data_IF_007047570610
#
_entry.id   IF_007047570610
#
_cell.length_a   1.000
_cell.length_b   1.000
_cell.length_c   1.000
_cell.angle_alpha   90.00
_cell.angle_beta   90.00
_cell.angle_gamma   90.00
#
_symmetry.space_group_name_H-M   'P 1'
#
loop_
_entity.id
_entity.type
_entity.pdbx_description
1 polymer ?
#
# COMPACT_ATOMS: atom_id res chain seq x y z
N UNK A 1 -15.82 -2.57 -15.80
CA UNK A 1 -16.09 -2.08 -16.70
C UNK A 1 -14.49 -1.74 -17.41
N UNK A 2 -14.34 -1.93 -18.77
CA UNK A 2 -13.17 -1.09 -19.25
C UNK A 2 -13.11 0.23 -19.98
N UNK A 3 -11.94 0.81 -19.66
CA UNK A 3 -11.47 1.75 -18.82
C UNK A 3 -10.41 2.42 -19.71
N UNK A 4 -9.92 3.80 -20.30
CA UNK A 4 -8.58 4.14 -20.55
C UNK A 4 -8.55 4.56 -19.75
N UNK A 5 -6.51 4.49 -19.57
CA UNK A 5 -6.03 5.32 -18.21
C UNK A 5 -5.73 6.91 -19.03
N UNK A 6 -5.52 6.62 -20.11
CA UNK A 6 -5.32 8.54 -20.78
C UNK A 6 -6.43 9.10 -21.46
N UNK A 7 -7.69 9.36 -21.05
CA UNK A 7 -9.00 10.09 -22.17
C UNK A 7 -8.26 10.84 -23.05
N UNK A 8 -7.58 11.81 -22.54
CA UNK A 8 -6.77 12.97 -23.44
C UNK A 8 -6.36 12.59 -24.44
N UNK A 9 -5.87 11.22 -24.67
CA UNK A 9 -5.06 10.75 -25.86
C UNK A 9 -5.86 10.45 -26.76
N UNK A 10 -7.17 9.90 -26.55
CA UNK A 10 -8.60 9.87 -27.67
C UNK A 10 -8.54 10.53 -28.32
N UNK A 11 -8.50 12.12 -28.03
CA UNK A 11 -8.41 13.42 -28.85
C UNK A 11 -7.78 13.37 -30.48
N UNK A 12 -6.46 12.22 -29.91
CA UNK A 12 -5.78 12.11 -31.07
C UNK A 12 -6.13 11.20 -32.54
N UNK A 13 -7.15 10.80 -31.29
CA UNK A 13 -8.04 9.53 -33.34
C UNK A 13 -8.87 10.82 -33.60
N UNK A 14 -9.05 11.82 -34.19
CA UNK A 14 -9.21 13.12 -34.21
C UNK A 14 -8.04 13.37 -35.47
N UNK A 15 -7.05 13.07 -35.78
CA UNK A 15 -5.99 12.51 -36.70
C UNK A 15 -6.12 12.16 -37.74
N UNK A 16 -7.06 11.18 -37.78
CA UNK A 16 -7.70 9.71 -38.64
C UNK A 16 -8.16 10.78 -39.51
N UNK A 17 -9.59 10.91 -39.46
CA UNK A 17 -10.02 12.15 -40.36
C UNK A 17 -9.17 12.87 -41.08
N UNK A 18 -8.66 13.38 -40.53
CA UNK A 18 -7.33 14.29 -41.00
C UNK A 18 -6.86 13.60 -41.98
N UNK A 19 -5.96 12.96 -41.74
CA UNK A 19 -5.24 11.85 -42.80
C UNK A 19 -6.52 11.57 -43.85
N UNK A 20 -7.36 11.08 -43.82
CA UNK A 20 -8.22 10.95 -44.55
C UNK A 20 -8.68 11.88 -45.51
N UNK A 21 -9.03 12.92 -44.96
CA UNK A 21 -9.19 14.23 -46.03
C UNK A 21 -7.98 14.29 -46.60
N UNK A 22 -6.84 14.66 -45.99
CA UNK A 22 -5.60 14.88 -47.09
C UNK A 22 -5.57 14.05 -48.40
N UNK A 23 -5.81 12.81 -47.82
CA UNK A 23 -6.08 11.89 -48.96
C UNK A 23 -6.65 11.56 -49.98
N UNK A 24 -8.00 12.66 -49.46
CA UNK A 24 -8.70 12.71 -50.43
C UNK A 24 -8.79 13.80 -51.64
N UNK A 25 -8.36 14.78 -50.92
CA UNK A 25 -8.00 16.03 -51.32
C UNK A 25 -6.30 15.90 -52.66
N UNK A 26 -5.25 15.04 -52.04
CA UNK A 26 -4.72 14.59 -52.75
C UNK A 26 -5.06 13.92 -53.98
N UNK A 27 -5.85 12.70 -53.78
CA UNK A 27 -6.31 12.11 -54.70
C UNK A 27 -7.25 13.21 -56.01
N UNK A 28 -7.82 14.13 -55.17
CA UNK A 28 -9.27 15.12 -56.11
C UNK A 28 -7.85 16.06 -57.02
N UNK A 29 -6.81 16.64 -56.45
CA UNK A 29 -5.77 17.36 -56.86
C UNK A 29 -5.00 16.39 -58.16
N UNK A 30 -4.95 15.61 -57.74
CA UNK A 30 -3.75 14.56 -58.98
C UNK A 30 -4.78 14.04 -60.12
N UNK A 31 -6.20 14.32 -59.76
CA UNK A 31 -7.80 13.87 -61.04
C UNK A 31 -7.39 15.49 -62.09
N UNK A 32 -7.28 16.46 -61.36
CA UNK A 32 -7.59 17.92 -61.89
C UNK A 32 -6.06 17.98 -62.70
N UNK A 33 -5.12 17.78 -61.75
CA UNK A 33 -3.74 17.90 -62.63
C UNK A 33 -3.24 16.73 -64.16
N UNK A 34 -3.75 15.72 -64.11
CA UNK A 34 -3.60 14.95 -64.95
C UNK A 34 -4.44 15.44 -65.88
N UNK A 35 -5.56 15.54 -66.18
CA UNK A 35 -6.30 16.80 -66.71
C UNK A 35 -5.70 17.75 -67.66
N UNK A 36 -4.35 18.30 -66.62
CA UNK A 36 -4.03 19.22 -67.27
C UNK A 36 -2.64 18.95 -67.70
N UNK A 37 -1.96 18.18 -67.94
CA UNK A 37 -1.01 17.83 -68.45
C UNK A 37 -1.03 17.01 -70.07
N UNK A 38 -1.91 16.96 -70.60
CA UNK A 38 -2.34 16.18 -71.86
C UNK A 38 -3.16 15.26 -72.23
N UNK A 39 -3.59 14.66 -73.09
CA UNK A 39 -4.18 13.52 -73.55
C UNK A 39 -3.89 12.43 -72.90
N UNK A 40 -5.38 12.19 -71.97
CA UNK A 40 -5.69 11.15 -70.99
C UNK A 40 -4.72 9.77 -71.39
N UNK A 41 -4.55 9.11 -72.85
CA UNK A 41 -4.36 8.16 -72.90
C UNK A 41 -2.96 8.15 -72.85
N UNK A 42 -2.17 9.24 -73.34
CA UNK A 42 -0.73 9.40 -72.91
C UNK A 42 -0.29 9.31 -71.84
N UNK A 43 -0.93 10.12 -70.78
CA UNK A 43 -0.92 10.32 -69.71
C UNK A 43 -0.78 9.02 -68.85
N UNK A 44 -2.45 7.69 -69.21
CA UNK A 44 -2.49 6.90 -68.55
C UNK A 44 -0.90 5.61 -68.91
N UNK A 45 -0.71 5.74 -70.27
CA UNK A 45 0.28 4.75 -70.85
C UNK A 45 2.04 5.15 -69.90
N UNK A 46 1.85 6.63 -69.63
CA UNK A 46 3.44 6.87 -68.63
C UNK A 46 2.86 6.51 -67.01
N UNK A 47 1.48 6.77 -66.92
CA UNK A 47 1.13 6.17 -65.45
C UNK A 47 0.68 3.73 -64.99
N UNK A 48 1.34 3.33 -66.64
CA UNK A 48 0.66 2.19 -66.45
C UNK A 48 1.34 1.33 -65.35
N UNK A 49 2.76 1.59 -64.56
CA UNK A 49 3.11 1.19 -63.78
C UNK A 49 2.80 1.58 -62.25
N UNK A 50 1.95 2.40 -62.13
CA UNK A 50 1.60 2.84 -61.00
C UNK A 50 0.23 1.83 -60.49
N UNK A 51 0.00 1.62 -59.42
CA UNK A 51 -1.04 0.44 -59.41
C UNK A 51 -1.41 1.37 -58.25
N UNK A 52 -3.03 1.98 -58.24
CA UNK A 52 -3.45 2.55 -57.83
C UNK A 52 -4.29 2.24 -56.46
N UNK A 53 -4.85 0.53 -56.99
CA UNK A 53 -5.14 -0.59 -55.68
C UNK A 53 -4.45 -0.37 -54.81
N UNK A 54 -3.00 -1.12 -54.59
CA UNK A 54 -1.91 -1.32 -53.81
C UNK A 54 -1.88 0.13 -53.31
N UNK A 55 -1.70 1.19 -53.78
CA UNK A 55 -1.82 2.88 -52.73
C UNK A 55 -3.32 2.76 -52.11
N UNK A 56 -4.14 2.47 -52.36
CA UNK A 56 -5.12 2.76 -51.45
C UNK A 56 -5.40 1.51 -50.26
N UNK A 57 -4.45 0.38 -50.73
CA UNK A 57 -4.30 -0.54 -49.41
C UNK A 57 -3.66 -0.03 -48.48
N UNK A 58 -2.14 0.24 -48.72
CA UNK A 58 -1.26 0.66 -47.94
C UNK A 58 -2.07 1.80 -47.11
N UNK A 59 -2.62 2.80 -47.63
CA UNK A 59 -3.05 4.35 -47.24
C UNK A 59 -4.58 3.66 -46.22
N UNK A 60 -5.17 2.44 -46.10
CA UNK A 60 -6.03 1.79 -45.48
C UNK A 60 -4.95 1.64 -43.89
N UNK A 61 -4.21 0.26 -44.46
CA UNK A 61 -3.24 -0.20 -43.12
C UNK A 61 -2.63 0.62 -42.52
N UNK A 62 -2.11 2.05 -43.04
CA UNK A 62 -1.11 2.78 -42.51
C UNK A 62 -2.44 3.38 -41.83
N UNK A 63 -3.49 3.96 -42.07
CA UNK A 63 -4.60 4.56 -41.58
C UNK A 63 -4.76 3.99 -40.06
N UNK A 64 -5.26 2.58 -40.44
CA UNK A 64 -5.84 1.81 -39.15
C UNK A 64 -4.89 1.12 -38.53
N UNK A 65 -3.44 1.02 -38.90
CA UNK A 65 -2.36 0.95 -37.60
C UNK A 65 -2.27 2.39 -36.68
N UNK A 66 -2.45 3.56 -37.43
CA UNK A 66 -2.60 4.65 -36.49
C UNK A 66 -3.48 4.63 -35.62
N UNK A 67 -4.42 4.53 -35.87
CA UNK A 67 -5.52 4.29 -34.98
C UNK A 67 -5.50 3.17 -33.64
N UNK A 68 -5.11 1.84 -34.19
CA UNK A 68 -4.31 1.13 -33.63
C UNK A 68 -3.54 1.42 -32.15
N UNK A 69 -2.70 2.58 -32.47
CA UNK A 69 -1.57 2.79 -32.04
C UNK A 69 -2.18 4.16 -31.24
N UNK A 70 -2.44 4.82 -31.43
CA UNK A 70 -3.45 5.72 -30.41
C UNK A 70 -4.45 5.05 -28.97
N UNK A 71 -5.01 3.83 -29.59
CA UNK A 71 -5.58 2.95 -28.53
C UNK A 71 -4.89 2.30 -27.75
N UNK A 72 -3.68 2.13 -28.30
CA UNK A 72 -2.79 1.43 -27.50
C UNK A 72 -1.66 2.18 -26.62
N UNK A 73 -2.05 3.62 -27.08
CA UNK A 73 -1.27 4.81 -26.29
C UNK A 73 -1.90 5.22 -25.20
N UNK A 74 -3.63 5.20 -24.97
CA UNK A 74 -4.85 5.32 -24.69
C UNK A 74 -4.70 4.55 -23.18
N UNK A 75 -4.09 3.17 -23.62
CA UNK A 75 -3.92 2.04 -22.70
C UNK A 75 -5.80 1.24 -22.04
N UNK A 76 -6.21 0.85 -23.46
CA UNK A 76 -7.14 0.25 -22.61
C UNK A 76 -6.89 -0.95 -21.49
N UNK A 77 -7.66 -0.41 -20.13
CA UNK A 77 -7.35 -1.09 -19.20
C UNK A 77 -8.75 -1.53 -18.64
N UNK A 78 -8.63 -3.23 -17.99
CA UNK A 78 -9.71 -3.51 -17.18
C UNK A 78 -8.77 -3.59 -15.75
N UNK A 79 -10.20 -3.46 -14.93
CA UNK A 79 -9.72 -3.54 -13.18
C UNK A 79 -9.34 -5.37 -13.54
N UNK A 80 -8.11 -5.79 -13.12
CA UNK A 80 -8.02 -7.53 -12.69
C UNK A 80 -9.21 -7.26 -11.52
N UNK A 81 -9.50 -8.25 -11.68
CA UNK A 81 -10.18 -8.67 -9.96
C UNK A 81 -9.13 -8.22 -9.10
N UNK A 82 -9.67 -7.63 -7.83
CA UNK A 82 -8.60 -6.87 -6.83
C UNK A 82 -8.92 -8.87 -6.19
N UNK A 83 -7.39 -9.38 -6.28
CA UNK A 83 -7.20 -10.64 -5.48
C UNK A 83 -7.81 -9.78 -4.13
N UNK A 84 -9.11 -10.18 -3.59
CA UNK A 84 -9.92 -10.26 -2.38
C UNK A 84 -9.08 -10.14 -1.77
N UNK A 85 -7.99 -9.89 -0.96
CA UNK A 85 -7.23 -10.12 0.52
C UNK A 85 -8.68 -9.08 0.96
N UNK A 86 -9.02 -9.80 1.31
CA UNK A 86 -10.64 -9.37 2.36
C UNK A 86 -9.83 -9.64 3.64
N UNK A 87 -8.74 -8.18 3.87
CA UNK A 87 -8.56 -7.92 4.83
C UNK A 87 -9.17 -8.12 6.62
N UNK A 88 -9.54 -8.84 6.66
CA UNK A 88 -10.47 -9.28 8.39
C UNK A 88 -9.90 -8.49 9.15
N UNK A 89 -10.66 -7.66 10.17
CA UNK A 89 -9.70 -6.50 11.13
C UNK A 89 -11.10 -5.80 12.02
N UNK A 90 -10.19 -5.55 13.36
CA UNK A 90 -10.98 -4.46 14.32
C UNK A 90 -10.33 -3.34 14.22
N UNK A 91 -10.63 -2.64 15.07
CA UNK A 91 -10.47 -1.26 15.42
C UNK A 91 -10.03 -1.20 16.91
N UNK A 92 -8.83 -0.92 17.40
CA UNK A 92 -8.38 -1.28 18.28
C UNK A 92 -7.41 0.03 19.40
N UNK A 93 -8.45 0.71 19.91
CA UNK A 93 -7.96 1.80 20.51
C UNK A 93 -6.99 1.26 21.76
N UNK A 94 -5.66 1.88 22.32
CA UNK A 94 -4.84 2.11 23.21
C UNK A 94 -5.22 3.07 23.63
N UNK A 95 -5.58 3.03 24.90
CA UNK A 95 -5.74 4.37 25.79
C UNK A 95 -4.82 3.76 26.99
N UNK A 96 -3.34 5.01 26.95
CA UNK A 96 -2.27 4.63 27.94
C UNK A 96 -2.64 5.86 28.91
N UNK A 97 -2.19 5.68 30.10
CA UNK A 97 -1.78 6.28 31.65
C UNK A 97 -0.51 7.14 31.37
N UNK A 98 -0.31 8.34 31.11
CA UNK A 98 0.64 8.97 31.14
C UNK A 98 0.84 9.93 32.36
N UNK A 99 0.00 9.58 33.53
CA UNK A 99 -0.02 10.53 35.16
C UNK A 99 1.86 10.58 35.34
N UNK A 100 1.61 10.97 36.39
CA UNK A 100 3.37 11.01 36.97
C UNK A 100 3.26 9.54 38.54
N UNK A 101 2.18 8.89 38.46
CA UNK A 101 2.01 7.58 38.83
C UNK A 101 2.73 6.52 38.32
N UNK A 102 2.56 6.59 37.09
CA UNK A 102 3.40 5.83 35.74
C UNK A 102 5.02 5.97 36.14
N UNK A 103 5.70 7.13 36.88
CA UNK A 103 6.83 6.66 36.84
C UNK A 103 7.65 6.05 37.76
N UNK A 104 6.67 5.25 38.44
CA UNK A 104 7.04 4.37 39.93
C UNK A 104 7.91 3.40 39.16
N UNK A 105 8.97 2.62 40.14
CA UNK A 105 9.51 1.44 39.87
C UNK A 105 9.57 0.63 40.53
N UNK A 106 8.34 -0.05 40.69
CA UNK A 106 7.77 -1.00 41.38
C UNK A 106 8.05 -1.95 40.21
N UNK A 107 7.41 -1.80 39.12
CA UNK A 107 7.78 -2.24 37.65
C UNK A 107 8.88 -1.68 36.92
N UNK A 108 10.12 -2.51 36.61
CA UNK A 108 11.05 -1.95 36.06
C UNK A 108 11.16 -1.87 34.69
N UNK A 109 11.64 -0.64 34.20
CA UNK A 109 12.37 0.70 35.01
C UNK A 109 11.56 1.35 35.40
N UNK A 110 10.18 1.29 34.43
CA UNK A 110 9.31 2.42 35.66
C UNK A 110 7.32 1.72 34.25
N UNK A 111 6.49 2.02 35.40
CA UNK A 111 5.34 1.41 34.71
C UNK A 111 5.20 1.98 33.46
N UNK A 112 5.48 2.98 33.08
CA UNK A 112 5.37 3.77 31.76
C UNK A 112 5.51 2.85 30.49
N UNK A 113 7.45 2.85 30.62
CA UNK A 113 8.34 2.00 30.32
C UNK A 113 7.95 1.11 29.58
N UNK A 114 7.49 -0.03 31.22
CA UNK A 114 7.08 -1.32 31.01
C UNK A 114 5.78 -1.45 30.13
N UNK A 115 4.59 -0.32 30.20
CA UNK A 115 3.57 -0.31 29.21
C UNK A 115 3.57 -0.49 28.21
N UNK A 116 4.47 0.84 27.33
CA UNK A 116 4.85 1.16 26.15
C UNK A 116 5.60 0.20 25.70
N UNK A 117 6.36 -1.18 26.48
CA UNK A 117 6.65 -1.92 25.68
C UNK A 117 6.30 -3.34 25.23
N UNK A 118 4.87 -3.47 26.40
CA UNK A 118 3.73 -4.65 26.34
C UNK A 118 3.18 -3.55 25.40
N UNK A 119 2.67 -2.48 25.25
CA UNK A 119 1.65 -2.22 23.74
C UNK A 119 2.51 -2.89 22.24
N UNK A 120 4.03 -1.86 22.51
CA UNK A 120 4.53 -2.64 21.35
C UNK A 120 4.45 -4.00 20.92
N UNK A 121 4.64 -5.12 21.88
CA UNK A 121 4.55 -6.39 21.71
C UNK A 121 3.37 -6.70 21.18
N UNK A 122 2.19 -6.25 21.83
CA UNK A 122 0.80 -6.20 21.35
C UNK A 122 0.62 -5.64 20.01
N UNK A 123 0.90 -4.53 19.15
CA UNK A 123 1.00 -4.05 17.93
C UNK A 123 1.79 -5.51 17.03
N UNK A 124 3.11 -5.85 17.61
CA UNK A 124 3.47 -6.81 16.30
C UNK A 124 2.63 -8.08 16.25
N UNK A 125 0.99 -8.19 17.22
CA UNK A 125 0.64 -9.38 17.25
C UNK A 125 -0.92 -9.02 16.80
N UNK A 126 -1.43 -7.43 16.29
CA UNK A 126 -2.52 -7.14 15.68
C UNK A 126 -2.48 -7.27 14.50
N UNK A 127 -1.73 -7.77 13.63
CA UNK A 127 -1.79 -8.38 12.15
C UNK A 127 -2.71 -6.94 11.21
N UNK A 128 -3.73 -7.74 10.74
CA UNK A 128 -4.22 -6.43 9.92
C UNK A 128 -5.28 -5.57 10.86
N UNK A 129 -5.17 -5.65 11.75
CA UNK A 129 -6.15 -4.56 12.44
C UNK A 129 -5.74 -2.99 12.35
N UNK A 130 -6.57 -2.69 12.95
CA UNK A 130 -6.58 -0.84 12.40
C UNK A 130 -6.42 -0.59 14.04
N UNK A 131 -5.06 0.78 14.59
CA UNK A 131 -4.99 0.86 15.79
C UNK A 131 -5.20 2.76 15.64
N UNK A 132 -5.14 2.91 17.05
CA UNK A 132 -4.94 4.27 17.35
C UNK A 132 -4.58 4.39 18.83
N UNK A 133 -4.02 5.60 19.46
CA UNK A 133 -3.71 5.94 20.27
C UNK A 133 -4.11 7.10 21.04
N UNK A 134 -4.81 6.96 22.38
CA UNK A 134 -5.23 7.59 23.29
C UNK A 134 -4.06 8.07 24.27
N UNK A 135 -3.51 9.08 25.06
CA UNK A 135 -2.71 9.08 25.59
C UNK A 135 -3.66 10.05 27.03
N UNK A 136 -3.88 9.63 28.18
CA UNK A 136 -4.01 10.51 29.18
C UNK A 136 -3.35 10.72 30.51
N UNK A 137 -3.88 11.76 31.17
CA UNK A 137 -3.89 11.81 32.79
C UNK A 137 -4.96 12.47 33.50
N UNK A 138 -4.99 13.71 33.39
CA UNK A 138 -5.71 14.56 34.05
C UNK A 138 -6.99 15.16 32.86
N UNK A 139 -6.57 15.07 31.87
CA UNK A 139 -7.33 14.60 30.83
C UNK A 139 -6.83 13.85 29.58
N UNK A 140 -7.63 13.60 28.60
CA UNK A 140 -7.35 12.57 27.44
C UNK A 140 -6.97 13.72 26.08
N UNK A 141 -6.65 12.80 25.53
CA UNK A 141 -5.76 13.89 24.05
C UNK A 141 -5.39 12.34 23.15
N UNK A 142 -6.46 12.40 21.59
CA UNK A 142 -6.00 11.55 21.07
C UNK A 142 -4.26 12.06 20.16
N UNK A 143 -3.39 10.72 21.12
CA UNK A 143 -2.17 11.21 20.19
C UNK A 143 -2.22 10.45 18.66
N UNK A 144 -2.71 9.57 18.47
CA UNK A 144 -2.85 8.95 16.61
C UNK A 144 -4.30 8.48 16.51
N UNK A 145 -4.98 8.89 15.42
CA UNK A 145 -6.06 8.17 14.96
C UNK A 145 -6.14 7.19 14.77
N UNK A 146 -6.77 6.18 14.52
CA UNK A 146 -7.27 5.20 13.86
C UNK A 146 -6.17 4.77 12.27
N UNK A 147 -5.31 4.21 12.37
CA UNK A 147 -5.09 3.44 11.05
C UNK A 147 -4.21 1.97 11.00
N UNK A 148 -3.94 1.66 9.79
CA UNK A 148 -3.61 0.68 9.28
C UNK A 148 -2.00 0.47 9.61
N UNK A 149 -1.47 1.44 9.71
CA UNK A 149 0.13 1.75 9.78
C UNK A 149 0.57 1.29 11.25
N UNK A 150 1.07 0.01 11.58
CA UNK A 150 1.59 -0.23 12.81
C UNK A 150 2.76 0.69 13.50
N UNK A 151 3.72 0.44 11.94
CA UNK A 151 4.99 1.42 12.41
C UNK A 151 4.74 2.58 13.10
N UNK A 152 4.06 3.72 12.33
CA UNK A 152 3.62 4.88 13.21
C UNK A 152 3.18 4.79 14.58
N UNK A 153 2.60 3.75 14.70
CA UNK A 153 1.58 3.35 16.05
C UNK A 153 2.69 2.87 16.63
N UNK A 154 3.81 2.84 16.44
CA UNK A 154 4.93 2.22 17.49
C UNK A 154 5.90 4.08 17.41
N UNK A 155 6.03 4.35 16.61
CA UNK A 155 6.80 5.92 16.96
C UNK A 155 6.14 6.66 17.32
N UNK A 156 4.43 7.17 17.39
CA UNK A 156 3.90 7.44 18.07
C UNK A 156 3.68 7.24 20.04
N UNK A 157 3.77 5.50 19.62
CA UNK A 157 4.00 4.99 21.05
C UNK A 157 5.23 5.53 21.99
N UNK A 158 6.19 5.32 21.13
CA UNK A 158 7.54 5.72 21.58
C UNK A 158 8.00 6.91 22.37
N UNK A 159 7.35 8.11 21.79
CA UNK A 159 7.30 9.26 22.01
C UNK A 159 6.06 9.82 22.94
N UNK A 160 5.76 8.65 23.83
CA UNK A 160 4.61 9.19 24.82
C UNK A 160 5.65 9.72 26.15
N UNK A 161 5.49 10.57 26.76
CA UNK A 161 5.92 10.29 28.14
C UNK A 161 4.92 11.55 29.00
N UNK A 162 5.44 11.86 30.15
CA UNK A 162 4.11 12.13 31.00
C UNK A 162 3.97 13.33 31.11
N UNK A 163 4.73 14.70 30.30
CA UNK A 163 4.85 15.89 30.10
C UNK A 163 3.64 15.51 28.61
N UNK A 164 3.43 15.04 27.91
CA UNK A 164 3.07 14.88 27.05
C UNK A 164 1.38 15.40 27.41
N UNK A 165 0.93 15.36 28.79
CA UNK A 165 -0.26 15.39 28.79
C UNK A 165 -0.21 16.73 29.93
N UNK A 166 0.19 18.09 29.79
CA UNK A 166 -0.09 19.18 30.64
C UNK A 166 -0.63 18.82 32.40
N UNK A 167 -1.84 18.20 31.98
CA UNK A 167 -2.48 18.15 33.18
C UNK A 167 -3.10 16.79 33.88
N UNK A 168 -2.00 16.96 34.81
CA UNK A 168 -1.46 16.17 36.08
C UNK A 168 -2.77 15.56 36.62
N UNK A 169 -2.91 13.52 37.01
CA UNK A 169 -4.12 13.17 37.64
C UNK A 169 -4.42 11.97 36.43
N UNK A 170 -5.21 11.61 37.46
CA UNK A 170 -6.31 10.28 36.56
C UNK A 170 -7.24 9.89 35.81
N UNK A 171 -8.11 10.69 35.01
CA UNK A 171 -9.24 10.89 34.52
C UNK A 171 -9.78 9.73 33.40
N UNK A 172 -9.72 8.00 33.76
CA UNK A 172 -9.82 7.10 32.80
C UNK A 172 -10.90 7.27 32.08
N UNK A 173 -12.64 7.67 32.79
CA UNK A 173 -13.71 8.11 32.20
C UNK A 173 -13.42 8.90 30.88
N UNK A 174 -12.49 10.13 30.66
CA UNK A 174 -12.15 11.17 29.81
C UNK A 174 -11.86 10.38 28.63
N UNK A 175 -10.46 9.38 28.64
CA UNK A 175 -9.77 8.37 28.10
C UNK A 175 -10.79 7.78 27.66
N UNK A 176 -11.59 7.14 28.07
CA UNK A 176 -12.94 6.10 27.40
C UNK A 176 -13.63 7.14 26.38
N UNK A 177 -14.15 8.32 27.06
CA UNK A 177 -15.30 8.96 26.01
C UNK A 177 -14.21 9.54 24.74
N UNK A 178 -12.57 9.58 24.50
CA UNK A 178 -12.28 10.01 23.39
C UNK A 178 -12.00 9.33 22.64
N UNK A 179 -11.91 7.31 23.23
CA UNK A 179 -11.68 6.50 22.40
C UNK A 179 -13.37 6.18 21.75
N UNK A 180 -13.82 6.53 22.41
CA UNK A 180 -15.46 6.06 22.03
C UNK A 180 -15.85 6.85 20.51
N UNK A 181 -15.20 8.83 20.82
CA UNK A 181 -15.41 9.53 20.47
C UNK A 181 -14.52 9.28 18.78
N UNK A 182 -13.48 8.66 18.99
CA UNK A 182 -12.31 8.53 17.37
C UNK A 182 -12.63 7.07 16.77
N UNK A 183 -13.80 6.44 17.35
CA UNK A 183 -14.17 5.57 16.02
C UNK A 183 -15.36 5.93 15.36
N UNK A 184 -15.43 4.86 14.20
CA UNK A 184 -16.66 5.59 13.58
C UNK A 184 -18.03 5.36 13.80
N UNK A 185 -18.23 6.33 14.19
CA UNK A 185 -20.07 6.07 14.81
C UNK A 185 -21.30 5.68 13.81
N UNK A 186 -20.88 4.89 12.71
CA UNK A 186 -21.48 4.30 11.86
C UNK A 186 -21.40 2.73 11.87
N UNK A 187 -20.67 2.29 12.71
CA UNK A 187 -19.93 0.66 12.91
C UNK A 187 -20.44 0.74 14.16
N UNK A 188 -21.44 -0.23 14.78
CA UNK A 188 -21.53 -1.14 15.81
C UNK A 188 -21.11 -2.57 16.41
N UNK A 189 -20.03 -2.81 15.62
CA UNK A 189 -19.17 -3.71 15.96
C UNK A 189 -18.07 -3.82 15.55
N UNK A 190 -16.55 -4.77 15.95
CA UNK A 190 -15.57 -5.10 15.64
C UNK A 190 -14.61 -3.53 15.69
N UNK A 191 -14.95 -2.78 17.37
CA UNK A 191 -14.16 -2.10 17.88
C UNK A 191 -13.82 -2.12 19.62
N UNK A 192 -12.71 -2.46 19.88
CA UNK A 192 -11.87 -2.46 20.84
C UNK A 192 -11.39 -1.75 21.40
N UNK A 193 -11.13 -1.26 23.47
CA UNK A 193 -10.22 -0.56 24.04
C UNK A 193 -9.54 -1.79 25.02
N UNK A 194 -7.68 -1.23 24.54
CA UNK A 194 -7.22 -1.85 25.76
C UNK A 194 -6.05 -0.49 26.45
N UNK A 195 -6.92 -0.31 27.64
CA UNK A 195 -6.59 1.18 28.59
C UNK A 195 -5.39 0.41 29.52
N UNK A 196 -4.38 0.72 30.09
CA UNK A 196 -3.65 0.73 30.84
C UNK A 196 -3.05 1.49 31.93
N UNK A 197 -3.12 1.38 32.86
CA UNK A 197 -3.37 2.44 34.00
C UNK A 197 -2.91 1.28 35.57
N UNK A 198 -2.24 3.05 36.24
CA UNK A 198 -2.29 1.85 37.87
C UNK A 198 -3.64 1.97 38.70
N UNK A 199 -4.99 2.72 37.56
CA UNK A 199 -5.78 2.67 38.29
C UNK A 199 -6.23 3.76 39.69
N UNK A 200 -5.38 4.28 39.76
CA UNK A 200 -4.75 5.34 41.10
C UNK A 200 -6.42 6.01 41.66
N UNK A 201 -6.59 6.73 40.99
CA UNK A 201 -7.86 7.97 41.13
C UNK A 201 -9.38 6.77 40.45
N UNK A 202 -9.86 7.41 41.88
CA UNK A 202 -11.43 6.22 41.07
C UNK A 202 -12.76 7.41 40.66
N UNK A 203 -12.51 7.01 39.26
CA UNK A 203 -13.28 8.02 38.08
C UNK A 203 -14.29 7.34 38.48
N UNK A 204 -15.58 7.36 39.00
CA UNK A 204 -17.09 7.05 39.04
C UNK A 204 -17.97 6.91 37.96
N UNK A 205 -17.44 8.07 36.98
CA UNK A 205 -17.95 8.14 35.74
C UNK A 205 -17.31 7.15 34.45
N UNK A 206 -16.29 6.93 35.31
CA UNK A 206 -15.67 5.58 33.64
C UNK A 206 -16.42 4.34 33.88
N UNK A 207 -17.01 4.13 34.79
CA UNK A 207 -18.01 2.38 35.28
C UNK A 207 -19.08 2.73 33.84
N UNK A 208 -19.68 4.10 34.04
CA UNK A 208 -21.13 4.33 33.27
C UNK A 208 -20.59 4.64 31.87
N UNK A 209 -19.75 5.31 31.67
CA UNK A 209 -19.16 5.35 30.11
C UNK A 209 -19.00 4.05 29.62
N UNK A 210 -17.98 3.06 30.54
CA UNK A 210 -17.56 2.04 30.17
C UNK A 210 -18.91 1.00 29.94
N UNK A 211 -19.99 1.05 30.39
CA UNK A 211 -20.98 0.43 30.02
C UNK A 211 -21.98 0.86 28.98
N UNK A 212 -22.22 2.32 28.71
CA UNK A 212 -22.76 2.96 27.32
C UNK A 212 -21.92 2.21 26.08
N UNK A 213 -20.10 2.20 25.85
CA UNK A 213 -19.32 1.82 25.23
C UNK A 213 -19.48 0.17 24.98
N UNK A 214 -20.41 -0.37 25.97
CA UNK A 214 -20.35 -1.69 25.67
C UNK A 214 -21.52 -2.14 24.69
N UNK A 215 -22.79 -1.28 25.22
CA UNK A 215 -23.66 -1.06 24.42
C UNK A 215 -24.27 -0.64 23.06
N UNK A 216 -22.52 0.14 22.89
CA UNK A 216 -22.31 0.91 21.39
C UNK A 216 -21.18 -0.18 20.61
N UNK A 217 -21.06 -1.37 21.15
CA UNK A 217 -20.38 -2.74 20.83
C UNK A 217 -18.94 -2.67 20.66
N UNK A 218 -18.71 -1.70 22.10
CA UNK A 218 -17.06 -2.09 22.29
C UNK A 218 -16.51 -2.67 23.46
N UNK A 219 -15.96 -3.37 23.03
CA UNK A 219 -14.92 -4.34 24.33
C UNK A 219 -14.03 -3.68 24.50
N UNK A 220 -14.07 -3.55 25.95
CA UNK A 220 -13.08 -2.61 26.85
C UNK A 220 -12.10 -3.81 27.75
N UNK A 221 -10.84 -4.16 27.54
CA UNK A 221 -9.50 -4.69 27.95
C UNK A 221 -9.19 -3.57 29.06
N UNK A 222 -8.68 -4.41 30.10
CA UNK A 222 -8.07 -3.22 30.90
C UNK A 222 -6.34 -4.20 31.69
N UNK A 223 -5.56 -3.58 31.39
CA UNK A 223 -4.17 -4.07 31.76
C UNK A 223 -3.64 -3.07 33.32
N UNK A 224 -3.98 -3.22 34.31
CA UNK A 224 -3.31 -3.20 35.77
C UNK A 224 -1.83 -2.62 35.79
N UNK A 225 -1.29 -1.93 35.89
CA UNK A 225 0.44 -1.82 36.00
C UNK A 225 0.53 -1.27 37.48
N UNK A 226 1.62 -2.00 38.01
CA UNK A 226 2.42 -1.38 39.25
C UNK A 226 1.76 -2.34 40.67
N UNK A 227 2.52 -2.29 42.21
CA UNK A 227 1.73 -3.11 43.06
C UNK A 227 1.00 -2.35 43.94
N UNK A 228 0.06 -3.49 44.54
CA UNK A 228 -0.97 -3.06 45.47
C UNK A 228 -0.36 -2.49 47.08
N UNK A 229 0.86 -2.80 47.02
CA UNK A 229 1.53 -2.68 48.11
C UNK A 229 1.93 -0.99 47.86
N UNK A 230 2.60 -0.64 47.11
CA UNK A 230 2.48 0.87 46.98
C UNK A 230 4.41 0.81 46.74
N UNK A 231 4.44 2.05 45.89
CA UNK A 231 6.09 2.32 45.34
C UNK A 231 6.30 3.91 45.35
N UNK A 232 7.20 4.61 45.68
CA UNK A 232 7.36 5.82 45.54
C UNK A 232 7.90 6.31 43.80
N UNK A 233 7.16 7.46 43.95
CA UNK A 233 7.94 8.00 42.60
C UNK A 233 8.82 9.06 42.47
N UNK A 234 9.52 8.94 41.54
CA UNK A 234 11.20 9.41 41.29
C UNK A 234 10.69 10.95 40.59
N UNK A 235 10.88 11.37 40.72
CA UNK A 235 10.44 12.83 40.30
C UNK A 235 12.30 13.13 39.12
N UNK A 236 11.61 12.81 37.92
CA UNK A 236 12.69 12.91 36.95
C UNK A 236 13.41 14.15 36.85
N UNK A 237 12.91 15.48 37.41
CA UNK A 237 13.96 16.59 37.33
C UNK A 237 15.14 16.59 38.21
N UNK A 238 14.90 16.08 39.60
CA UNK A 238 15.72 16.12 40.98
C UNK A 238 16.54 14.66 40.98
N UNK A 239 16.04 13.19 41.17
CA UNK A 239 16.13 12.60 40.78
C UNK A 239 15.74 11.67 41.91
N UNK A 240 15.14 12.45 42.88
CA UNK A 240 14.65 12.34 44.56
C UNK A 240 13.34 11.87 44.51
N UNK A 241 12.99 11.48 45.51
CA UNK A 241 11.48 10.87 45.92
C UNK A 241 10.94 11.84 45.98
N UNK A 242 9.65 11.73 44.84
CA UNK A 242 8.60 13.18 45.08
C UNK A 242 7.97 13.22 46.16
N UNK A 243 7.83 14.29 46.72
CA UNK A 243 7.19 14.71 48.30
C UNK A 243 5.85 15.35 47.81
N UNK A 244 4.81 15.35 48.82
CA UNK A 244 3.65 16.29 48.36
C UNK A 244 3.89 17.74 49.26
N UNK A 245 2.92 18.39 49.24
CA UNK A 245 2.81 19.78 50.09
C UNK A 245 3.68 20.16 51.04
N UNK A 246 3.37 18.73 52.20
CA UNK A 246 3.43 18.96 53.55
C UNK A 246 4.86 17.88 53.74
N UNK A 247 5.90 17.73 52.32
CA UNK A 247 6.90 16.69 52.65
C UNK A 247 6.84 15.64 52.84
N UNK A 248 5.92 14.73 52.90
CA UNK A 248 5.85 13.33 52.98
C UNK A 248 6.38 13.09 51.17
N UNK A 249 6.70 11.88 51.11
CA UNK A 249 6.70 10.81 50.18
C UNK A 249 5.73 10.04 49.66
N UNK A 250 5.44 10.69 48.63
CA UNK A 250 3.81 10.38 47.54
C UNK A 250 4.04 8.63 47.33
N UNK A 251 3.19 8.04 48.17
CA UNK A 251 3.30 6.93 47.33
C UNK A 251 2.14 6.18 46.56
N UNK A 252 2.13 5.81 45.19
CA UNK A 252 1.23 5.40 44.57
C UNK A 252 0.75 3.72 44.21
N UNK A 253 -0.08 3.50 44.42
CA UNK A 253 -0.66 2.19 44.77
C UNK A 253 -1.50 1.73 43.49
N UNK A 254 -1.32 0.09 42.95
CA UNK A 254 -2.23 0.02 41.57
C UNK A 254 -3.88 -0.61 42.51
N UNK A 255 -5.02 -0.13 42.07
CA UNK A 255 -6.30 -0.13 41.98
C UNK A 255 -7.09 -1.01 41.17
N UNK A 256 -6.70 -2.36 41.22
CA UNK A 256 -7.04 -3.46 40.18
C UNK A 256 -8.71 -3.20 40.51
N UNK A 257 -9.76 -3.01 41.52
CA UNK A 257 -10.76 -3.17 42.01
C UNK A 257 -11.37 -2.04 40.76
N UNK A 258 -10.66 -0.72 40.23
CA UNK A 258 -11.38 0.46 39.75
C UNK A 258 -10.70 -0.57 37.95
N UNK A 259 -10.16 -1.10 37.78
CA UNK A 259 -10.19 -1.20 36.38
C UNK A 259 -10.88 -2.57 35.79
N UNK A 260 -10.84 -3.64 37.19
CA UNK A 260 -11.85 -4.72 36.65
C UNK A 260 -12.84 -4.45 37.12
N UNK A 261 -13.71 -3.74 37.54
CA UNK A 261 -15.00 -2.89 37.29
C UNK A 261 -14.94 -2.09 35.59
N UNK A 262 -14.25 -1.30 35.24
CA UNK A 262 -14.19 -0.56 34.03
C UNK A 262 -14.20 -1.98 32.86
N UNK A 263 -13.54 -2.69 32.95
CA UNK A 263 -13.70 -4.33 31.89
C UNK A 263 -14.56 -5.11 32.36
N UNK A 264 -15.12 -5.34 33.10
CA UNK A 264 -16.41 -5.81 33.72
C UNK A 264 -17.41 -4.51 33.09
N UNK A 265 -18.00 -3.94 33.29
CA UNK A 265 -18.92 -3.45 32.56
C UNK A 265 -18.70 -2.72 31.53
N UNK A 266 -17.02 -2.84 30.55
CA UNK A 266 -16.77 -2.85 28.99
C UNK A 266 -17.41 -4.32 28.37
N UNK A 267 -17.57 -5.40 28.78
CA UNK A 267 -17.82 -6.32 28.52
C UNK A 267 -16.49 -7.16 27.62
N UNK A 268 -15.66 -6.70 28.31
CA UNK A 268 -13.89 -7.42 28.56
C UNK A 268 -13.13 -7.68 29.43
N UNK A 269 -12.10 -7.96 29.70
CA UNK A 269 -11.22 -8.61 30.87
C UNK A 269 -10.39 -8.13 31.31
N UNK A 270 -10.03 -7.90 32.10
CA UNK A 270 -8.73 -7.34 33.08
C UNK A 270 -7.29 -8.50 33.54
N UNK A 271 -6.33 -8.19 33.27
CA UNK A 271 -5.11 -8.37 33.29
C UNK A 271 -4.07 -7.76 34.83
N UNK A 272 -3.66 -8.19 35.39
CA UNK A 272 -2.79 -8.02 36.24
C UNK A 272 -1.37 -8.16 34.94
N UNK A 273 -0.39 -7.09 35.04
CA UNK A 273 1.04 -6.86 34.08
C UNK A 273 1.67 -7.72 35.18
N UNK A 274 2.75 -8.88 34.71
CA UNK A 274 3.39 -9.66 35.09
C UNK A 274 4.70 -10.09 34.38
N UNK A 275 4.30 -10.29 32.73
CA UNK A 275 5.24 -10.59 31.89
C UNK A 275 5.03 -9.75 30.50
N UNK A 276 5.45 -9.11 29.90
CA UNK A 276 5.53 -8.16 28.75
C UNK A 276 4.47 -9.53 27.32
N UNK A 277 4.93 -10.12 27.29
CA UNK A 277 4.79 -11.44 26.38
C UNK A 277 3.57 -12.15 26.63
N UNK A 278 3.01 -12.36 27.69
CA UNK A 278 2.58 -13.29 28.05
C UNK A 278 0.87 -12.00 28.24
N UNK A 279 1.25 -10.86 28.63
CA UNK A 279 0.00 -10.39 28.22
C UNK A 279 -0.33 -9.59 27.13
N UNK A 280 0.71 -9.13 26.06
CA UNK A 280 0.51 -9.14 25.15
C UNK A 280 -0.17 -10.31 24.00
N UNK A 281 0.35 -11.24 24.29
CA UNK A 281 -0.38 -12.38 23.93
C UNK A 281 -1.62 -12.70 24.28
N UNK A 282 -1.70 -12.99 25.53
CA UNK A 282 -3.23 -13.63 25.90
C UNK A 282 -4.16 -11.98 25.33
N UNK A 283 -3.71 -10.76 25.65
CA UNK A 283 -4.75 -9.75 24.86
C UNK A 283 -5.31 -9.90 23.35
N UNK A 284 -4.30 -9.75 22.39
CA UNK A 284 -3.69 -10.28 21.27
C UNK A 284 -4.85 -11.26 20.57
N UNK A 285 -4.91 -12.81 21.77
CA UNK A 285 -5.70 -13.83 21.48
C UNK A 285 -6.98 -13.57 21.98
N UNK A 286 -7.51 -12.61 22.40
CA UNK A 286 -9.11 -11.90 23.30
C UNK A 286 -9.17 -11.37 21.90
N UNK A 287 -8.71 -10.30 21.59
CA UNK A 287 -9.22 -9.71 20.55
C UNK A 287 -9.26 -9.79 19.10
N UNK A 288 -8.70 -12.03 18.53
CA UNK A 288 -8.98 -12.36 17.70
C UNK A 288 -9.98 -13.12 17.80
N UNK A 289 -10.45 -13.19 19.26
CA UNK A 289 -12.01 -14.00 19.43
C UNK A 289 -12.80 -13.51 18.59
N UNK A 290 -12.75 -11.84 18.50
CA UNK A 290 -14.05 -10.93 18.12
C UNK A 290 -14.41 -11.42 17.19
N UNK A 291 -15.92 -11.08 16.49
CA UNK A 291 -16.26 -10.64 15.13
C UNK A 291 -14.75 -9.90 14.78
N UNK A 292 -14.80 -10.29 13.14
CA UNK A 292 -14.07 -9.32 12.10
C UNK A 292 -14.47 -8.97 11.54
N UNK A 293 -14.53 -7.54 10.74
CA UNK A 293 -14.72 -6.99 9.84
C UNK A 293 -14.03 -6.99 8.35
N UNK A 294 -14.46 -7.65 6.84
CA UNK A 294 -14.05 -8.24 5.96
C UNK A 294 -14.12 -6.60 5.35
N UNK A 295 -13.11 -6.01 5.54
CA UNK A 295 -12.35 -4.73 4.86
C UNK A 295 -12.20 -5.47 3.24
N UNK A 296 -12.85 -4.44 2.18
CA UNK A 296 -12.50 -4.44 0.94
C UNK A 296 -11.85 -3.52 0.24
N UNK A 297 -10.64 -3.97 0.35
CA UNK A 297 -9.81 -2.51 0.26
C UNK A 297 -9.44 -2.33 -1.39
N UNK A 298 -10.56 -1.16 -1.57
CA UNK A 298 -10.47 -0.62 -3.13
C UNK A 298 -8.98 0.31 -3.56
N UNK A 299 -8.53 -0.02 -3.05
CA UNK A 299 -6.94 1.31 -2.99
C UNK A 299 -6.45 0.18 -3.52
N UNK A 300 -6.25 -1.12 -4.14
CA UNK A 300 -5.27 -1.81 -4.55
C UNK A 300 -5.88 -2.18 -5.92
N UNK A 301 -6.54 -1.94 -6.47
CA UNK A 301 -7.29 -2.54 -7.56
C UNK A 301 -6.25 -2.58 -8.73
N UNK A 302 -5.41 -3.36 -8.92
CA UNK A 302 -4.45 -3.80 -9.91
C UNK A 302 -5.00 -3.92 -11.53
N UNK A 303 -4.68 -2.58 -12.17
CA UNK A 303 -5.24 -2.78 -13.65
C UNK A 303 -4.67 -3.99 -14.73
N UNK A 304 -5.22 -4.69 -15.45
CA UNK A 304 -4.60 -5.32 -16.26
C UNK A 304 -4.66 -4.17 -17.62
N UNK A 305 -3.91 -4.39 -18.21
CA UNK A 305 -3.63 -3.45 -19.47
C UNK A 305 -3.61 -4.15 -20.65
N UNK A 306 -4.23 -3.91 -21.75
CA UNK A 306 -4.41 -4.57 -23.24
C UNK A 306 -3.85 -3.58 -24.23
N UNK A 307 -3.03 -2.78 -23.83
CA UNK A 307 -2.12 -1.69 -25.25
C UNK A 307 -1.76 -3.22 -25.56
N UNK A 308 -1.39 -3.68 -25.14
CA UNK A 308 0.19 -5.05 -26.56
C UNK A 308 -0.60 -5.35 -27.50
N UNK A 309 -1.80 -5.58 -27.10
CA UNK A 309 -2.62 -6.67 -28.35
C UNK A 309 -3.00 -4.97 -29.97
N UNK A 310 -3.31 -4.08 -28.66
CA UNK A 310 -3.38 -2.96 -30.11
C UNK A 310 -2.10 -2.91 -30.80
N UNK A 311 -0.99 -2.63 -29.74
CA UNK A 311 0.81 -2.41 -30.39
C UNK A 311 1.05 -3.66 -31.49
N UNK A 312 0.62 -4.80 -31.23
CA UNK A 312 0.70 -5.89 -31.94
C UNK A 312 0.17 -5.77 -33.68
N UNK A 313 -1.01 -5.28 -33.53
CA UNK A 313 -1.81 -5.07 -34.23
C UNK A 313 -1.60 -4.35 -35.60
N UNK A 314 -0.59 -2.52 -34.63
CA UNK A 314 -0.28 -1.73 -35.06
C UNK A 314 0.70 -2.42 -36.10
N UNK A 315 1.70 -2.82 -35.57
CA UNK A 315 3.06 -3.28 -35.90
C UNK A 315 2.57 -4.38 -36.99
N UNK A 316 2.32 -5.30 -37.10
CA UNK A 316 1.79 -6.14 -37.78
C UNK A 316 1.22 -5.63 -39.36
N UNK A 317 0.13 -4.77 -38.90
CA UNK A 317 -0.05 -3.67 -40.00
C UNK A 317 1.03 -2.87 -40.40
N UNK A 318 1.86 -2.64 -40.41
CA UNK A 318 2.69 -1.20 -40.67
C UNK A 318 3.82 -2.37 -41.45
N UNK A 319 3.87 -3.93 -40.82
CA UNK A 319 4.79 -4.78 -41.46
C UNK A 319 4.41 -5.15 -42.77
N UNK A 320 3.19 -5.68 -43.15
CA UNK A 320 2.04 -5.95 -43.88
C UNK A 320 2.61 -4.82 -44.88
N UNK A 321 2.53 -3.22 -45.10
CA UNK A 321 2.30 -2.50 -44.81
C UNK A 321 3.50 -2.30 -45.79
N UNK A 322 4.62 -2.47 -45.88
CA UNK A 322 6.02 -2.53 -45.81
C UNK A 322 6.16 -3.07 -47.41
N UNK A 323 5.54 -4.84 -47.47
CA UNK A 323 5.47 -5.78 -48.02
C UNK A 323 5.32 -5.07 -49.45
N UNK A 324 4.19 -4.15 -49.72
CA UNK A 324 3.04 -3.86 -50.69
C UNK A 324 3.85 -3.11 -51.62
N UNK A 325 3.96 -2.97 -52.75
CA UNK A 325 4.80 -2.41 -53.77
C UNK A 325 3.52 -1.73 -54.89
N UNK A 326 3.75 0.26 -54.54
CA UNK A 326 3.00 0.68 -55.47
C UNK A 326 3.34 0.60 -56.93
N UNK A 327 4.56 0.59 -57.26
CA UNK A 327 4.76 0.02 -58.33
C UNK A 327 4.26 -1.52 -59.13
N UNK A 328 3.72 -1.69 -59.79
CA UNK A 328 3.65 -3.08 -61.09
C UNK A 328 5.07 -3.53 -61.30
N UNK A 329 6.18 -4.38 -60.95
CA UNK A 329 7.21 -4.35 -61.03
C UNK A 329 8.09 -5.25 -62.19
N UNK A 330 8.21 -4.38 -63.30
CA UNK A 330 9.43 -5.22 -63.90
C UNK A 330 10.83 -5.96 -62.65
N UNK A 331 10.98 -6.90 -63.29
CA UNK A 331 12.00 -7.44 -62.11
C UNK A 331 12.98 -6.73 -61.74
N UNK A 332 13.12 -6.11 -60.23
CA UNK A 332 14.24 -5.15 -59.64
C UNK A 332 13.72 -5.81 -58.27
N UNK A 333 14.90 -7.16 -58.11
CA UNK A 333 15.38 -8.03 -57.24
C UNK A 333 16.14 -6.51 -56.10
N UNK A 334 16.11 -6.20 -55.08
CA UNK A 334 17.23 -6.08 -53.78
C UNK A 334 16.21 -4.86 -52.89
N UNK A 335 15.34 -4.43 -52.86
CA UNK A 335 14.61 -3.76 -51.50
C UNK A 335 13.55 -4.71 -50.06
N UNK A 336 13.56 -5.85 -50.41
CA UNK A 336 13.14 -7.36 -49.79
C UNK A 336 14.41 -7.30 -48.38
N UNK A 337 15.36 -7.42 -48.95
CA UNK A 337 16.72 -7.79 -48.06
C UNK A 337 16.76 -6.38 -46.13
N UNK A 338 16.38 -5.35 -46.85
CA UNK A 338 16.23 -4.39 -45.80
C UNK A 338 15.67 -4.63 -45.08
N UNK A 339 14.34 -4.66 -45.37
CA UNK A 339 12.86 -5.63 -44.39
C UNK A 339 12.82 -6.35 -43.53
N UNK A 340 13.61 -7.32 -43.82
CA UNK A 340 14.19 -8.18 -43.62
C UNK A 340 15.21 -8.37 -42.53
N UNK A 341 16.35 -7.42 -42.84
CA UNK A 341 17.04 -7.31 -41.97
C UNK A 341 16.58 -6.33 -40.52
N UNK A 342 15.79 -5.28 -41.28
CA UNK A 342 14.94 -5.12 -39.50
C UNK A 342 14.60 -5.42 -38.85
N UNK A 343 13.50 -6.20 -39.38
CA UNK A 343 13.01 -7.55 -39.01
C UNK A 343 13.51 -8.39 -37.89
N UNK A 344 15.09 -8.93 -38.41
CA UNK A 344 15.49 -9.68 -37.83
C UNK A 344 16.89 -9.03 -36.23
N UNK A 345 16.90 -7.81 -36.74
CA UNK A 345 17.70 -6.67 -35.89
C UNK A 345 16.30 -6.68 -34.82
N UNK A 346 15.61 -6.14 -35.21
CA UNK A 346 14.77 -6.25 -33.95
C UNK A 346 13.99 -6.98 -32.85
N UNK A 347 14.03 -8.31 -33.58
CA UNK A 347 13.84 -9.83 -33.09
C UNK A 347 14.79 -10.11 -32.38
N UNK A 348 15.84 -10.38 -32.89
CA UNK A 348 17.16 -10.80 -32.62
C UNK A 348 17.83 -10.33 -30.87
N UNK A 349 17.46 -8.92 -30.79
CA UNK A 349 17.62 -8.47 -30.06
C UNK A 349 17.26 -8.58 -28.59
N UNK A 350 15.58 -9.23 -28.55
CA UNK A 350 14.98 -9.72 -27.46
C UNK A 350 15.60 -10.97 -26.90
N UNK A 351 16.13 -11.74 -27.35
CA UNK A 351 16.65 -12.71 -26.73
C UNK A 351 17.40 -12.71 -25.49
N UNK A 352 18.27 -11.41 -25.93
CA UNK A 352 18.96 -11.23 -24.42
C UNK A 352 19.11 -10.84 -23.38
N UNK A 353 17.79 -9.78 -23.22
CA UNK A 353 17.24 -8.84 -22.21
C UNK A 353 16.14 -10.16 -21.48
N UNK A 354 16.37 -11.02 -21.73
CA UNK A 354 15.61 -11.91 -20.54
C UNK A 354 16.25 -12.59 -19.65
N UNK A 355 17.22 -13.21 -19.85
CA UNK A 355 18.34 -14.27 -18.88
C UNK A 355 18.41 -13.62 -17.50
N UNK A 356 18.40 -12.22 -17.04
CA UNK A 356 18.71 -11.86 -15.67
C UNK A 356 17.51 -12.26 -15.06
N UNK A 357 16.58 -11.85 -15.28
CA UNK A 357 15.01 -11.85 -14.96
C UNK A 357 14.86 -13.51 -14.60
N UNK A 358 15.40 -14.71 -15.18
CA UNK A 358 15.16 -16.08 -14.81
C UNK A 358 16.17 -16.32 -13.74
N UNK A 359 17.30 -16.16 -13.88
CA UNK A 359 18.50 -16.15 -12.63
C UNK A 359 18.04 -15.52 -11.44
N UNK A 360 17.55 -14.20 -11.53
CA UNK A 360 17.08 -13.72 -10.07
C UNK A 360 16.03 -14.44 -9.51
N UNK A 361 15.31 -14.53 -10.53
CA UNK A 361 13.67 -15.51 -10.34
C UNK A 361 13.67 -17.20 -9.53
N UNK A 362 15.54 -18.08 -9.75
CA UNK A 362 15.92 -19.12 -9.43
C UNK A 362 16.02 -18.66 -8.07
N UNK A 363 17.01 -17.68 -7.89
CA UNK A 363 17.76 -16.92 -6.55
C UNK A 363 16.56 -16.81 -5.69
N UNK A 364 15.52 -15.86 -6.01
CA UNK A 364 14.30 -15.97 -4.87
C UNK A 364 13.84 -17.51 -4.45
N UNK A 365 13.54 -18.14 -5.32
CA UNK A 365 12.91 -19.26 -4.86
C UNK A 365 13.90 -20.33 -4.04
N UNK A 366 15.20 -20.56 -4.59
CA UNK A 366 16.26 -20.40 -3.53
C UNK A 366 16.35 -20.19 -2.57
N UNK A 367 16.07 -18.54 -2.00
CA UNK A 367 15.86 -17.91 -1.13
C UNK A 367 14.67 -17.99 -0.12
N UNK A 368 13.69 -18.88 -0.55
CA UNK A 368 12.16 -18.96 -0.36
C UNK A 368 12.09 -20.04 0.56
N UNK A 369 13.39 -21.10 -0.28
CA UNK A 369 13.40 -22.50 0.90
C UNK A 369 14.69 -22.70 1.69
N UNK A 370 14.80 -21.19 2.51
CA UNK A 370 16.20 -21.10 2.93
C UNK A 370 17.27 -21.66 2.76
N UNK A 371 17.86 -21.54 1.65
CA UNK A 371 18.57 -22.34 1.04
C UNK A 371 20.31 -21.02 0.43
N UNK A 372 20.05 -20.33 1.24
CA UNK A 372 21.01 -19.22 1.16
C UNK A 372 22.31 -18.67 0.15
N UNK A 373 22.66 -19.99 0.63
CA UNK A 373 24.28 -20.30 -0.34
C UNK A 373 24.03 -20.48 -1.89
N UNK A 374 22.73 -21.61 -2.01
CA UNK A 374 22.23 -21.12 -3.76
C UNK A 374 21.47 -19.97 -3.80
N UNK A 375 21.43 -19.62 -3.58
CA UNK A 375 20.70 -17.80 -3.45
C UNK A 375 21.21 -17.03 -3.54
N UNK A 376 22.80 -16.88 -3.22
CA UNK A 376 23.71 -15.94 -3.17
C UNK A 376 24.71 -16.18 -4.39
N UNK A 377 25.02 -17.73 -4.73
CA UNK A 377 25.24 -18.37 -6.16
C UNK A 377 24.43 -17.90 -7.27
N UNK A 378 23.23 -17.82 -7.68
CA UNK A 378 22.60 -17.63 -8.65
C UNK A 378 22.60 -15.64 -8.55
N UNK A 379 22.24 -15.01 -7.11
CA UNK A 379 22.77 -13.75 -7.66
C UNK A 379 23.53 -12.57 -7.85
N UNK A 380 25.12 -13.77 -7.77
CA UNK A 380 26.33 -13.53 -8.17
C UNK A 380 26.59 -13.34 -9.43
N UNK A 381 26.26 -14.76 -10.25
CA UNK A 381 26.16 -15.21 -11.48
C UNK A 381 25.28 -14.11 -12.67
N UNK A 382 24.33 -13.08 -11.57
CA UNK A 382 23.93 -12.09 -12.36
C UNK A 382 24.30 -10.75 -12.16
N UNK A 383 25.19 -10.77 -10.78
CA UNK A 383 25.98 -9.43 -10.70
C UNK A 383 27.16 -8.96 -11.62
N UNK A 384 27.93 -10.55 -11.91
CA UNK A 384 28.82 -10.64 -12.59
C UNK A 384 28.65 -10.52 -14.12
N UNK A 385 27.45 -10.82 -14.67
CA UNK A 385 26.92 -10.50 -15.83
C UNK A 385 27.16 -8.92 -15.91
N UNK A 386 26.14 -8.23 -15.41
CA UNK A 386 25.28 -7.35 -15.26
C UNK A 386 25.94 -6.20 -13.40
N UNK A 387 26.88 -5.73 -13.79
CA UNK A 387 27.38 -5.00 -12.26
C UNK A 387 26.15 -3.54 -12.01
N UNK A 388 25.80 -3.33 -13.07
CA UNK A 388 24.25 -1.89 -12.41
C UNK A 388 23.16 -2.65 -11.97
N UNK A 389 22.65 -4.19 -11.94
CA UNK A 389 21.45 -4.96 -11.86
C UNK A 389 21.79 -4.51 -9.98
N UNK A 390 21.01 -3.09 -9.49
CA UNK A 390 20.54 -2.90 -8.13
C UNK A 390 19.99 -4.08 -7.61
N UNK A 391 18.65 -4.78 -7.87
CA UNK A 391 18.01 -5.81 -7.57
C UNK A 391 19.08 -7.10 -6.91
N UNK A 392 20.03 -7.60 -8.01
CA UNK A 392 20.90 -8.31 -8.16
C UNK A 392 21.90 -8.43 -6.54
N UNK A 393 22.29 -6.61 -6.42
CA UNK A 393 23.41 -6.40 -5.40
C UNK A 393 22.79 -6.69 -4.56
N UNK A 394 21.17 -5.80 -3.96
CA UNK A 394 20.69 -6.05 -3.24
C UNK A 394 20.15 -7.41 -2.28
N UNK A 395 19.91 -8.04 -3.37
CA UNK A 395 19.41 -9.74 -3.40
C UNK A 395 20.63 -10.68 -2.56
N UNK A 396 21.68 -10.06 -3.54
CA UNK A 396 22.90 -10.86 -3.18
C UNK A 396 23.71 -10.55 -1.56
N UNK A 397 23.37 -8.81 -1.14
CA UNK A 397 23.71 -8.75 0.18
C UNK A 397 22.91 -9.77 1.40
N UNK A 398 21.20 -10.04 0.85
CA UNK A 398 20.49 -10.49 1.73
C UNK A 398 20.77 -11.85 2.43
N UNK A 399 21.47 -12.53 0.82
CA UNK A 399 21.53 -13.86 0.98
C UNK A 399 22.99 -14.27 1.79
N UNK A 400 24.00 -13.05 1.68
CA UNK A 400 25.26 -13.32 2.39
C UNK A 400 25.15 -12.89 4.04
N UNK A 401 24.14 -12.33 4.13
CA UNK A 401 23.77 -11.95 5.80
C UNK A 401 23.31 -12.61 6.50
N UNK A 402 22.17 -13.76 5.90
CA UNK A 402 21.49 -14.79 6.23
C UNK A 402 22.52 -16.13 6.89
#
# INVERSE_FOLDING_TARGET
MLQFQYILLLAALALVPIIAGMYFYARAKKKKTIAKIGDPSLVQQLMKQYNQKSFVQKFLLATVAMAALVIALANLRKPSGAENVSRAGIDVMIALDVSKSMLAQDVSPTRLERAKQMLSRLIDKLGNNRIGIVIFAGKAYLQMPITGDLSAAKMYLGSADTESVPTQGTVIGDALKMCNASFNSKEKKYKAVVLISDGEDHDEAANEIAKQMANDGVSIYTVGIGSTTGSPIIDESTGEMKTDAQGNTVITKLNEEALRSVAKNGNGGYMLYNNTETVAATIASQLATMDQRAVKDDSLTNYQSYYQWFLALAFLLLLIELFISEMKRNKLKKLKPVAAAVFVMLFGSAANAQSDKETIKQGNEAYKKANYPAAATEYSKVVQKNPENVTAQYNLGNALYK
#
